data_IF_399136843262
#
_entry.id   IF_399136843262
#
_cell.length_a   1.000
_cell.length_b   1.000
_cell.length_c   1.000
_cell.angle_alpha   90.00
_cell.angle_beta   90.00
_cell.angle_gamma   90.00
#
_symmetry.space_group_name_H-M   'P 1'
#
loop_
_entity.id
_entity.type
_entity.pdbx_description
1 polymer ?
#
# COMPACT_ATOMS: atom_id res chain seq x y z
N UNK A 1 -15.89 3.87 -5.21
CA UNK A 1 -16.72 2.94 -5.01
C UNK A 1 -18.02 3.45 -4.22
N UNK A 2 -19.29 3.02 -4.61
CA UNK A 2 -20.13 3.76 -4.18
C UNK A 2 -20.37 3.65 -2.11
N UNK A 3 -19.77 2.45 -2.18
CA UNK A 3 -19.91 1.67 -0.54
C UNK A 3 -19.20 2.32 0.35
N UNK A 4 -18.37 3.14 0.03
CA UNK A 4 -16.62 3.40 0.47
C UNK A 4 -17.33 3.97 2.22
N UNK A 5 -18.19 4.76 2.02
CA UNK A 5 -18.66 5.83 3.19
C UNK A 5 -18.94 4.70 4.28
N UNK A 6 -19.92 3.74 3.88
CA UNK A 6 -20.17 2.49 4.71
C UNK A 6 -19.00 1.64 4.87
N UNK A 7 -18.16 0.86 4.16
CA UNK A 7 -17.09 0.38 4.61
C UNK A 7 -16.17 1.05 5.55
N UNK A 8 -15.93 2.32 5.29
CA UNK A 8 -15.45 3.48 6.27
C UNK A 8 -15.61 3.20 7.88
N UNK A 9 -17.23 3.16 7.90
CA UNK A 9 -18.04 3.05 9.13
C UNK A 9 -17.93 2.07 9.65
N UNK A 10 -18.28 0.77 9.06
CA UNK A 10 -18.26 -0.60 9.18
C UNK A 10 -16.67 -1.03 10.12
N UNK A 11 -15.54 -0.81 9.65
CA UNK A 11 -14.02 -0.48 9.71
C UNK A 11 -13.69 -0.02 11.17
N UNK A 12 -14.92 1.43 11.56
CA UNK A 12 -14.22 2.13 12.50
C UNK A 12 -14.92 1.10 13.55
N UNK A 13 -16.49 0.84 13.10
CA UNK A 13 -17.44 0.19 14.31
C UNK A 13 -16.70 -0.94 15.02
N UNK A 14 -15.90 -1.72 14.47
CA UNK A 14 -15.00 -2.46 14.45
C UNK A 14 -13.84 -2.49 15.04
N UNK A 15 -13.15 -1.53 14.74
CA UNK A 15 -11.63 -1.41 14.74
C UNK A 15 -11.51 0.25 15.17
N UNK A 16 -12.01 0.81 16.21
CA UNK A 16 -11.99 1.74 17.23
C UNK A 16 -10.99 2.46 17.17
N UNK A 17 -9.83 1.83 17.60
CA UNK A 17 -8.32 2.21 17.96
C UNK A 17 -7.04 2.03 16.47
N UNK A 18 -8.25 1.35 15.00
CA UNK A 18 -7.10 1.84 14.11
C UNK A 18 -6.96 2.47 13.34
N UNK A 19 -5.99 3.39 12.79
CA UNK A 19 -5.96 4.09 11.91
C UNK A 19 -6.13 4.02 10.53
N UNK A 20 -7.65 4.52 10.31
CA UNK A 20 -8.00 4.93 8.70
C UNK A 20 -7.83 5.47 7.89
N UNK A 21 -6.92 5.29 6.76
CA UNK A 21 -6.51 6.17 5.90
C UNK A 21 -6.79 5.48 4.48
N UNK A 22 -7.27 6.84 3.48
CA UNK A 22 -7.61 6.18 2.58
C UNK A 22 -6.52 6.62 1.34
N UNK A 23 -5.92 6.19 0.18
CA UNK A 23 -5.59 6.91 -1.30
C UNK A 23 -6.14 6.68 -2.25
N UNK A 24 -6.29 7.91 -2.91
CA UNK A 24 -7.06 8.10 -3.87
C UNK A 24 -6.44 9.38 -5.01
N UNK A 25 -6.95 9.21 -6.56
CA UNK A 25 -6.46 10.35 -7.33
C UNK A 25 -7.35 11.71 -7.01
N UNK A 26 -8.49 11.76 -6.03
CA UNK A 26 -9.45 12.80 -6.26
C UNK A 26 -10.47 13.40 -7.06
N UNK A 27 -10.47 12.76 -8.57
CA UNK A 27 -11.32 12.75 -9.48
C UNK A 27 -12.70 12.92 -9.04
N UNK A 28 -12.94 12.66 -8.28
CA UNK A 28 -14.74 11.98 -7.77
C UNK A 28 -15.15 13.05 -5.89
N UNK A 29 -13.75 13.53 -5.40
CA UNK A 29 -13.77 14.40 -4.31
C UNK A 29 -14.44 15.56 -4.59
N UNK A 30 -15.10 16.43 -3.49
CA UNK A 30 -16.04 17.28 -3.65
C UNK A 30 -16.16 17.72 -1.76
N UNK A 31 -16.41 19.07 -1.45
CA UNK A 31 -16.40 18.81 0.02
C UNK A 31 -17.36 17.90 0.64
N UNK A 32 -18.54 17.49 0.38
CA UNK A 32 -19.62 16.96 0.92
C UNK A 32 -19.20 15.39 0.91
N UNK A 33 -18.52 14.97 -0.28
CA UNK A 33 -18.42 13.67 0.22
C UNK A 33 -16.57 13.40 1.34
N UNK A 34 -15.79 14.26 0.84
CA UNK A 34 -14.68 14.59 1.88
C UNK A 34 -15.50 14.84 3.57
N UNK A 35 -16.04 15.74 3.80
CA UNK A 35 -16.76 15.65 5.15
C UNK A 35 -17.35 14.56 5.52
N UNK A 36 -18.40 13.77 4.59
CA UNK A 36 -18.60 12.56 4.90
C UNK A 36 -17.29 11.27 5.04
N UNK A 37 -16.59 11.70 4.54
CA UNK A 37 -15.54 10.66 4.71
C UNK A 37 -14.87 10.38 6.41
N UNK A 38 -14.57 11.60 6.34
CA UNK A 38 -13.82 11.80 8.18
C UNK A 38 -15.30 11.94 8.79
N UNK A 39 -16.59 11.95 8.39
CA UNK A 39 -18.02 11.80 9.69
C UNK A 39 -17.71 10.01 9.81
N UNK A 40 -17.49 9.57 9.06
CA UNK A 40 -17.93 7.82 8.70
C UNK A 40 -16.48 7.44 9.62
N UNK A 41 -15.29 8.25 10.10
CA UNK A 41 -14.33 7.55 10.78
C UNK A 41 -13.01 7.31 10.19
N UNK A 42 -12.81 8.60 9.15
CA UNK A 42 -11.67 8.52 8.29
C UNK A 42 -10.41 9.00 9.02
N UNK A 43 -9.37 8.61 9.22
CA UNK A 43 -8.33 9.56 9.90
C UNK A 43 -7.63 10.58 9.20
N UNK A 44 -6.83 9.69 7.83
CA UNK A 44 -6.08 10.42 7.32
C UNK A 44 -6.48 9.88 5.24
N UNK A 45 -6.86 10.96 4.90
CA UNK A 45 -6.70 11.17 2.98
C UNK A 45 -5.16 11.60 2.31
N UNK A 46 -4.54 10.62 1.78
CA UNK A 46 -3.53 10.42 0.71
C UNK A 46 -3.81 10.74 -0.91
N UNK A 47 -4.10 11.98 -1.54
CA UNK A 47 -4.69 12.41 -2.62
C UNK A 47 -3.14 12.11 -3.67
N UNK A 48 -3.16 11.73 -4.65
CA UNK A 48 -2.44 12.00 -5.68
C UNK A 48 -2.79 12.52 -6.65
N UNK A 49 -2.33 13.81 -7.29
CA UNK A 49 -2.21 14.53 -7.96
C UNK A 49 -1.40 14.45 -9.83
N UNK A 50 -1.79 14.08 -10.48
CA UNK A 50 -1.58 13.78 -11.68
C UNK A 50 -1.37 14.79 -13.27
N UNK A 51 -2.40 15.74 -12.94
CA UNK A 51 -2.54 16.80 -13.77
C UNK A 51 -2.17 18.23 -13.50
N UNK A 52 -0.88 18.04 -12.30
CA UNK A 52 0.09 19.32 -12.58
C UNK A 52 -0.23 20.32 -11.02
N UNK A 53 0.20 21.24 -11.17
CA UNK A 53 0.23 21.95 -9.94
C UNK A 53 -1.21 22.71 -9.60
N UNK A 54 -2.09 22.63 -10.77
CA UNK A 54 -2.95 23.53 -10.47
C UNK A 54 -4.25 22.26 -9.79
N UNK A 55 -4.18 21.36 -10.42
CA UNK A 55 -4.80 20.05 -9.63
C UNK A 55 -4.59 19.92 -8.40
N UNK A 56 -3.16 19.79 -8.33
CA UNK A 56 -2.87 19.78 -6.80
C UNK A 56 -3.17 20.61 -5.69
N UNK A 57 -3.30 22.17 -6.37
CA UNK A 57 -3.62 23.68 -5.37
C UNK A 57 -5.38 23.32 -5.44
N UNK A 58 -6.39 22.86 -5.95
CA UNK A 58 -7.85 22.65 -6.16
C UNK A 58 -8.12 21.18 -4.97
N UNK A 59 -7.00 20.60 -5.03
CA UNK A 59 -7.33 19.50 -4.09
C UNK A 59 -6.79 19.87 -3.01
N UNK A 60 -5.67 20.66 -2.73
CA UNK A 60 -5.61 21.14 -0.94
C UNK A 60 -6.38 22.02 -0.60
N UNK A 61 -6.74 23.16 -1.44
CA UNK A 61 -7.96 23.93 -1.27
C UNK A 61 -8.82 23.29 -0.63
N UNK A 62 -9.41 22.33 -1.15
CA UNK A 62 -10.70 21.39 -1.03
C UNK A 62 -10.57 20.68 0.54
N UNK A 63 -9.44 20.23 0.84
CA UNK A 63 -9.28 20.03 2.49
C UNK A 63 -9.19 21.22 3.22
N UNK A 64 -8.53 22.30 2.62
CA UNK A 64 -8.44 23.46 3.71
C UNK A 64 -9.78 24.09 4.20
N UNK A 65 -10.94 23.69 3.16
CA UNK A 65 -12.19 24.80 2.60
C UNK A 65 -13.31 23.87 3.48
N UNK A 66 -12.70 22.81 4.06
CA UNK A 66 -13.17 21.75 5.16
C UNK A 66 -12.80 21.89 6.17
N UNK A 67 -11.55 22.69 6.51
CA UNK A 67 -11.09 22.73 8.25
C UNK A 67 -10.16 21.13 8.50
N UNK A 68 -9.49 20.73 7.41
CA UNK A 68 -8.58 19.79 8.14
C UNK A 68 -7.52 19.81 8.48
N UNK A 69 -6.76 19.54 9.07
CA UNK A 69 -5.81 19.63 9.81
C UNK A 69 -4.81 18.45 8.93
N UNK A 70 -3.50 19.53 9.29
CA UNK A 70 -1.82 18.72 8.23
C UNK A 70 -1.52 17.66 8.59
N UNK A 71 -2.35 17.07 9.44
CA UNK A 71 -1.69 15.64 9.72
C UNK A 71 -3.22 14.89 9.09
N UNK A 72 -4.16 15.30 8.55
CA UNK A 72 -5.09 14.62 8.26
C UNK A 72 -5.26 14.05 6.85
N UNK A 73 -4.65 15.30 6.33
CA UNK A 73 -4.42 15.00 4.35
C UNK A 73 -3.23 14.78 4.10
N UNK A 74 -2.51 14.28 2.98
CA UNK A 74 -1.59 14.72 2.05
C UNK A 74 -1.57 14.80 0.63
N UNK A 75 -1.52 15.73 -0.11
CA UNK A 75 -1.83 15.95 -1.76
C UNK A 75 -0.03 15.38 -2.56
N UNK A 76 0.01 14.46 -2.73
CA UNK A 76 1.48 14.01 -3.85
C UNK A 76 0.97 14.11 -4.65
N UNK A 77 2.00 15.19 -5.08
CA UNK A 77 3.04 15.64 -6.31
C UNK A 77 3.24 14.86 -7.45
N UNK A 78 2.75 13.87 -8.06
CA UNK A 78 2.69 12.52 -8.62
C UNK A 78 3.71 13.16 -10.43
N UNK A 79 3.25 14.39 -10.64
CA UNK A 79 3.68 15.09 -11.67
C UNK A 79 5.09 15.68 -11.75
N UNK A 80 5.52 15.57 -10.80
CA UNK A 80 7.26 16.21 -10.54
C UNK A 80 7.81 15.34 -9.42
N UNK A 81 8.34 14.07 -10.09
CA UNK A 81 9.34 13.22 -9.67
C UNK A 81 10.43 13.56 -8.92
N UNK A 82 10.92 14.69 -9.69
CA UNK A 82 12.54 15.15 -9.37
C UNK A 82 12.29 15.97 -8.26
N UNK A 83 11.28 16.59 -7.89
CA UNK A 83 11.11 17.61 -6.63
C UNK A 83 10.25 17.13 -5.50
N UNK A 84 9.38 16.13 -6.04
CA UNK A 84 8.31 15.67 -5.07
C UNK A 84 9.35 13.92 -4.22
N UNK A 85 9.91 14.31 -3.26
CA UNK A 85 10.70 12.87 -2.42
C UNK A 85 9.69 12.40 -1.54
N UNK A 86 8.32 12.41 -2.03
CA UNK A 86 7.16 11.86 -1.00
C UNK A 86 7.40 10.15 -1.02
N UNK A 87 8.49 9.72 -1.12
CA UNK A 87 8.65 8.63 -0.89
C UNK A 87 8.21 7.75 -2.57
N UNK A 88 8.15 8.16 -3.47
CA UNK A 88 7.38 8.09 -4.71
C UNK A 88 8.88 7.38 -5.20
N UNK A 89 9.37 6.22 -4.65
CA UNK A 89 10.10 5.73 -6.07
C UNK A 89 9.22 4.62 -6.27
N UNK A 90 9.41 5.14 -7.37
CA UNK A 90 8.52 4.06 -8.63
C UNK A 90 9.75 2.56 -8.23
N UNK A 91 8.85 1.31 -7.79
CA UNK A 91 9.84 0.38 -8.26
C UNK A 91 9.09 -0.40 -9.20
N UNK A 92 10.00 -1.48 -9.46
CA UNK A 92 9.76 -1.77 -10.75
C UNK A 92 8.73 -3.13 -10.61
N UNK A 93 7.80 -3.07 -9.18
CA UNK A 93 6.40 -3.53 -9.07
C UNK A 93 6.74 -5.02 -9.43
N UNK A 94 7.75 -5.70 -8.40
CA UNK A 94 8.00 -6.89 -8.76
C UNK A 94 8.54 -7.16 -10.03
N UNK A 95 9.30 -6.78 -10.65
CA UNK A 95 9.47 -7.20 -11.89
C UNK A 95 8.44 -6.90 -13.10
N UNK A 96 7.24 -6.39 -12.97
CA UNK A 96 6.25 -6.26 -13.86
C UNK A 96 5.80 -4.68 -14.49
N UNK A 97 6.65 -3.70 -14.04
CA UNK A 97 7.17 -2.96 -14.03
C UNK A 97 8.00 -2.14 -15.36
N UNK A 98 8.31 -1.75 -16.06
CA UNK A 98 9.38 -1.20 -16.88
C UNK A 98 9.28 0.49 -17.32
N UNK A 99 9.94 1.04 -17.08
CA UNK A 99 10.20 2.69 -17.15
C UNK A 99 11.94 2.92 -17.40
N UNK A 100 11.98 3.39 -18.89
CA UNK A 100 13.61 3.57 -19.54
C UNK A 100 14.10 4.98 -19.01
N UNK A 101 12.84 5.85 -19.11
CA UNK A 101 13.28 7.15 -18.07
C UNK A 101 13.70 7.00 -16.93
N UNK A 102 13.11 6.46 -16.07
CA UNK A 102 13.73 6.18 -14.35
C UNK A 102 14.01 5.33 -14.10
N UNK A 103 14.97 4.24 -14.85
CA UNK A 103 15.71 3.44 -15.49
C UNK A 103 15.15 2.18 -14.09
N UNK A 104 14.06 2.00 -14.21
CA UNK A 104 12.93 0.67 -13.76
C UNK A 104 13.03 -0.17 -14.90
N UNK A 105 13.35 -1.37 -14.32
CA UNK A 105 13.34 -2.89 -15.25
C UNK A 105 13.79 -3.93 -13.91
N UNK A 106 13.12 -5.11 -14.26
CA UNK A 106 13.24 -5.92 -13.34
C UNK A 106 14.89 -6.53 -13.13
N UNK A 107 15.09 -6.46 -12.01
CA UNK A 107 16.79 -7.07 -11.47
C UNK A 107 16.85 -8.28 -11.94
N UNK A 108 18.39 -8.28 -12.40
CA UNK A 108 19.25 -9.48 -13.39
C UNK A 108 19.70 -10.47 -12.13
N UNK A 109 19.64 -10.21 -10.96
CA UNK A 109 19.62 -10.44 -9.34
C UNK A 109 19.43 -10.14 -8.51
N UNK A 110 18.69 -10.96 -7.72
CA UNK A 110 17.86 -10.99 -6.08
C UNK A 110 18.67 -9.75 -5.63
N UNK A 111 18.32 -8.97 -4.68
CA UNK A 111 18.84 -7.76 -3.77
C UNK A 111 19.52 -8.98 -2.27
N UNK A 112 19.81 -9.16 -2.11
CA UNK A 112 20.80 -9.99 -0.76
C UNK A 112 20.76 -9.32 0.31
N UNK A 113 19.34 -8.75 0.37
CA UNK A 113 18.98 -7.67 1.75
C UNK A 113 17.81 -8.21 2.24
N UNK A 114 17.58 -8.20 3.69
CA UNK A 114 16.20 -9.31 4.07
C UNK A 114 14.94 -8.15 3.55
N UNK A 115 13.66 -8.87 3.75
CA UNK A 115 12.49 -8.30 3.15
C UNK A 115 11.66 -8.20 4.90
N UNK A 116 11.10 -7.39 5.13
CA UNK A 116 10.00 -7.92 6.23
C UNK A 116 8.90 -7.25 5.83
N UNK A 117 8.00 -7.07 4.75
CA UNK A 117 7.27 -6.14 4.14
C UNK A 117 5.89 -7.92 4.54
N UNK A 118 6.03 -8.91 4.34
CA UNK A 118 5.22 -9.60 4.70
C UNK A 118 5.04 -10.33 6.34
N UNK A 119 5.31 -9.47 7.24
CA UNK A 119 5.64 -10.01 8.57
C UNK A 119 4.90 -8.66 9.18
N UNK A 120 4.30 -7.32 8.64
CA UNK A 120 3.64 -6.59 9.39
C UNK A 120 2.60 -5.86 7.77
N UNK A 121 2.43 -6.41 6.81
CA UNK A 121 1.43 -5.99 6.42
C UNK A 121 0.95 -7.35 5.50
N UNK A 122 -0.55 -7.48 5.70
CA UNK A 122 -1.75 -8.04 5.37
C UNK A 122 -2.30 -6.82 3.96
N UNK A 123 -2.23 -7.64 2.70
CA UNK A 123 -1.99 -7.31 1.68
C UNK A 123 -2.90 -8.00 0.87
N UNK A 124 -4.79 -7.61 0.83
CA UNK A 124 -5.64 -7.81 0.25
C UNK A 124 -6.13 -7.13 -0.77
N UNK A 125 -6.29 -7.74 -2.19
CA UNK A 125 -6.86 -7.41 -3.41
C UNK A 125 -8.64 -7.35 -3.57
N UNK A 126 -9.15 -6.70 -4.19
CA UNK A 126 -10.82 -6.60 -4.32
C UNK A 126 -11.27 -7.77 -4.78
N UNK A 127 -11.17 -8.76 -4.91
CA UNK A 127 -11.43 -10.06 -5.53
C UNK A 127 -11.34 -10.93 -4.38
N UNK A 128 -10.55 -10.82 -2.60
CA UNK A 128 -10.20 -11.38 -1.93
C UNK A 128 -9.07 -11.84 -1.82
N UNK A 129 -7.99 -11.69 -2.81
CA UNK A 129 -6.69 -12.52 -2.45
C UNK A 129 -5.78 -11.77 -1.54
N UNK A 130 -5.14 -12.71 -0.71
CA UNK A 130 -4.53 -12.04 0.17
C UNK A 130 -2.68 -12.16 -0.70
N UNK A 131 -2.11 -10.90 -1.03
CA UNK A 131 -0.72 -11.29 -1.56
C UNK A 131 0.37 -11.25 -1.00
N UNK A 132 1.00 -11.67 -0.97
CA UNK A 132 2.53 -12.05 -0.41
C UNK A 132 2.56 -10.32 -0.18
N UNK A 133 2.42 -9.12 -1.14
CA UNK A 133 2.89 -7.71 -0.60
C UNK A 133 2.05 -6.88 -1.20
N UNK A 134 2.04 -5.35 -1.48
CA UNK A 134 1.68 -4.71 -2.20
C UNK A 134 2.43 -4.27 -3.77
N UNK A 135 3.41 -4.99 -3.66
CA UNK A 135 4.77 -4.70 -4.72
C UNK A 135 4.33 -5.65 -5.51
N UNK A 136 3.66 -7.06 -5.13
CA UNK A 136 3.00 -8.48 -6.36
C UNK A 136 2.05 -7.83 -7.66
N UNK A 137 2.45 -6.85 -8.12
CA UNK A 137 1.33 -7.00 -9.12
C UNK A 137 0.77 -7.78 -9.87
N UNK A 138 1.67 -8.91 -10.15
CA UNK A 138 1.32 -9.84 -11.13
C UNK A 138 0.75 -10.74 -10.51
N UNK A 139 0.59 -10.37 -9.15
CA UNK A 139 -0.43 -11.55 -8.04
C UNK A 139 0.42 -13.00 -8.13
N UNK A 140 1.81 -12.85 -8.43
CA UNK A 140 2.48 -14.33 -8.41
C UNK A 140 2.47 -15.56 -6.97
N UNK A 141 2.40 -14.40 -6.09
CA UNK A 141 2.13 -15.18 -4.61
C UNK A 141 0.87 -14.37 -4.03
N UNK A 142 -0.16 -15.39 -4.27
CA UNK A 142 -1.28 -15.89 -3.67
C UNK A 142 -1.31 -16.31 -2.26
N UNK A 143 -1.84 -15.75 -1.09
CA UNK A 143 -1.39 -16.57 0.17
C UNK A 143 -2.61 -18.07 0.31
N UNK A 144 -3.73 -16.62 -0.16
CA UNK A 144 -5.39 -17.01 -0.07
C UNK A 144 -5.96 -16.29 -0.41
N UNK A 145 -7.29 -16.73 -0.03
CA UNK A 145 -8.56 -15.72 -0.34
C UNK A 145 -9.36 -15.69 0.58
N UNK A 146 -10.04 -14.59 1.13
CA UNK A 146 -10.90 -14.80 2.05
C UNK A 146 -11.95 -14.88 2.52
N UNK A 147 -12.69 -15.37 1.34
CA UNK A 147 -14.08 -15.69 0.69
C UNK A 147 -14.00 -17.27 1.40
N UNK A 148 -12.87 -17.78 1.15
CA UNK A 148 -12.54 -19.10 1.84
C UNK A 148 -12.25 -19.82 2.97
N UNK A 149 -11.22 -19.03 3.83
CA UNK A 149 -10.18 -19.07 4.41
C UNK A 149 -10.30 -17.62 5.30
N UNK A 150 -10.30 -17.58 6.89
CA UNK A 150 -10.20 -16.85 7.78
C UNK A 150 -8.66 -16.03 7.67
N UNK A 151 -8.66 -14.94 8.30
CA UNK A 151 -7.17 -14.24 7.95
C UNK A 151 -6.34 -14.78 8.85
N UNK A 152 -6.28 -15.53 9.74
CA UNK A 152 -5.65 -16.53 10.44
C UNK A 152 -5.31 -17.28 10.08
N UNK A 153 -5.82 -18.28 9.52
CA UNK A 153 -5.44 -19.44 8.47
C UNK A 153 -4.53 -19.01 7.24
N UNK A 154 -4.84 -17.84 6.71
CA UNK A 154 -3.91 -17.65 5.51
C UNK A 154 -3.01 -16.54 6.33
N UNK A 155 -2.75 -16.03 7.22
CA UNK A 155 -1.76 -15.55 7.96
C UNK A 155 -0.67 -16.70 8.62
N UNK A 156 -0.92 -17.31 8.87
CA UNK A 156 -0.11 -18.51 10.29
C UNK A 156 -0.27 -19.90 8.99
N UNK A 157 -0.25 -19.49 7.91
CA UNK A 157 -0.63 -20.71 6.93
C UNK A 157 0.94 -21.03 6.78
N UNK A 158 1.20 -22.48 6.09
CA UNK A 158 2.73 -22.98 5.97
C UNK A 158 3.29 -22.16 4.82
N UNK A 159 2.75 -21.62 3.87
CA UNK A 159 3.44 -21.34 2.66
C UNK A 159 3.50 -19.70 3.06
N UNK A 160 2.67 -19.26 3.99
CA UNK A 160 3.42 -17.61 4.24
C UNK A 160 4.46 -17.66 5.34
N UNK A 161 4.43 -18.72 6.07
CA UNK A 161 5.53 -19.10 7.09
C UNK A 161 6.77 -19.08 6.34
N UNK A 162 6.71 -20.16 5.33
CA UNK A 162 7.81 -20.44 4.76
C UNK A 162 8.39 -19.31 4.19
N UNK A 163 7.79 -18.15 3.47
CA UNK A 163 8.09 -17.20 2.36
C UNK A 163 8.60 -16.08 3.63
N UNK A 164 7.84 -15.88 4.68
CA UNK A 164 8.58 -14.88 6.15
C UNK A 164 10.05 -15.30 6.03
N UNK A 165 9.97 -16.66 6.15
CA UNK A 165 11.17 -17.25 7.08
C UNK A 165 12.58 -16.90 5.75
N UNK A 166 12.18 -17.36 4.28
CA UNK A 166 13.39 -16.70 3.37
C UNK A 166 13.75 -15.20 3.28
N UNK A 167 12.79 -15.07 3.70
CA UNK A 167 12.57 -13.03 3.51
C UNK A 167 13.76 -12.33 4.41
N UNK A 168 13.35 -12.99 5.53
CA UNK A 168 14.26 -12.88 6.58
C UNK A 168 15.72 -12.74 6.77
N UNK A 169 15.59 -14.42 6.14
CA UNK A 169 17.17 -14.36 5.76
C UNK A 169 17.93 -14.03 4.03
N UNK A 170 17.00 -12.69 3.80
CA UNK A 170 17.55 -12.63 2.66
C UNK A 170 17.50 -13.58 1.10
N UNK A 171 16.74 -14.49 1.49
CA UNK A 171 16.71 -15.19 0.36
C UNK A 171 15.64 -14.90 -0.18
N UNK A 172 15.62 -14.21 -1.40
CA UNK A 172 14.87 -14.09 -2.41
C UNK A 172 14.88 -14.59 -3.59
N UNK A 173 15.52 -16.05 -4.03
CA UNK A 173 15.51 -16.55 -5.30
C UNK A 173 14.31 -17.57 -5.69
N UNK A 174 13.41 -16.45 -5.42
CA UNK A 174 11.86 -17.21 -5.82
C UNK A 174 11.16 -15.90 -6.50
N UNK A 175 10.49 -16.20 -7.78
CA UNK A 175 9.35 -15.21 -8.30
C UNK A 175 8.76 -14.89 -7.23
N UNK A 176 7.67 -13.44 -7.16
CA UNK A 176 8.43 -12.73 -7.72
C UNK A 176 9.58 -11.77 -7.19
N UNK A 177 9.93 -12.30 -6.10
CA UNK A 177 11.38 -11.63 -4.96
C UNK A 177 12.48 -10.98 -5.64
N UNK A 178 13.12 -12.23 -6.55
CA UNK A 178 14.19 -12.37 -7.52
C UNK A 178 14.60 -11.57 -8.40
N UNK A 179 12.93 -10.66 -8.72
CA UNK A 179 12.74 -9.53 -9.84
C UNK A 179 12.66 -8.03 -9.01
N UNK A 180 12.62 -8.37 -7.65
CA UNK A 180 11.87 -6.86 -7.06
C UNK A 180 13.05 -6.03 -6.91
N UNK A 181 13.23 -4.72 -6.76
CA UNK A 181 14.27 -3.54 -6.52
C UNK A 181 13.28 -3.23 -4.95
N UNK A 182 12.54 -3.52 -4.65
CA UNK A 182 11.96 -2.99 -3.07
C UNK A 182 13.15 -3.56 -2.30
N UNK A 183 13.19 -2.91 -0.96
CA UNK A 183 14.26 -3.00 -0.20
C UNK A 183 13.72 -3.77 1.30
N UNK A 184 12.26 -3.47 1.39
CA UNK A 184 11.62 -4.03 2.42
C UNK A 184 12.16 -4.10 4.04
N UNK A 185 13.45 -3.34 4.21
CA UNK A 185 13.53 -3.03 5.79
C UNK A 185 13.21 -2.17 6.51
N UNK A 186 12.28 -1.06 5.87
CA UNK A 186 11.95 -0.29 7.11
C UNK A 186 11.28 -0.62 8.25
N UNK A 187 10.42 -1.42 7.87
CA UNK A 187 9.56 -2.07 9.30
C UNK A 187 9.61 -3.33 9.39
N UNK A 188 8.81 -3.97 10.43
CA UNK A 188 8.35 -5.25 10.37
C UNK A 188 10.27 -6.64 10.90
N UNK A 189 10.77 -5.86 10.91
CA UNK A 189 12.06 -6.61 11.77
C UNK A 189 11.95 -7.38 13.22
N UNK A 190 11.32 -6.20 13.92
CA UNK A 190 10.65 -7.15 14.93
C UNK A 190 9.99 -8.05 15.26
N UNK A 191 9.10 -7.85 14.17
CA UNK A 191 7.47 -9.01 14.01
C UNK A 191 8.41 -9.69 13.37
N UNK A 192 9.35 -10.22 12.22
CA UNK A 192 9.65 -11.32 12.06
C UNK A 192 10.22 -12.25 12.96
N UNK A 193 10.75 -11.50 14.24
CA UNK A 193 11.20 -12.94 14.94
C UNK A 193 10.06 -13.70 15.67
N UNK A 194 8.98 -13.21 15.71
CA UNK A 194 7.53 -14.43 16.14
C UNK A 194 7.65 -15.13 15.07
N UNK A 195 7.92 -15.20 14.12
CA UNK A 195 7.32 -16.25 12.73
C UNK A 195 8.62 -17.12 12.69
N UNK A 196 9.81 -16.99 13.29
CA UNK A 196 11.37 -17.89 13.19
C UNK A 196 11.40 -18.92 14.53
#
# INVERSE_FOLDING_TARGET
>A
DKNIFNLIYMARSKLSDCNIEMVTNGDVLNKSRLKKLFLKGLNKILISAYDGKAEADKLENLCKDINLSPDQYIVRHRYLPEIDDFGITLSNRSGTMENAEFKIAALKEPLKKPCYIPSYTFFLDYQGDVLICPHDWGKKIILGNLNNKSILDIWFSPKAMKIRNLLSKADRNFNPCNLCDVEGTFMGKKNSTFFL
#
